data_IF_284394586503
#
_entry.id   IF_284394586503
#
_cell.length_a   1.000
_cell.length_b   1.000
_cell.length_c   1.000
_cell.angle_alpha   90.00
_cell.angle_beta   90.00
_cell.angle_gamma   90.00
#
_symmetry.space_group_name_H-M   'P 1'
#
loop_
_entity.id
_entity.type
_entity.pdbx_description
1 polymer ?
#
# COMPACT_ATOMS: atom_id res chain seq x y z
N UNK A 1 49.24 -51.60 2.19
CA UNK A 1 48.10 -51.41 1.62
C UNK A 1 47.14 -50.18 2.00
N UNK A 2 47.20 -49.17 1.80
CA UNK A 2 47.19 -47.62 2.52
C UNK A 2 45.07 -47.23 2.06
N UNK A 3 45.00 -47.37 2.97
CA UNK A 3 42.71 -46.98 3.18
C UNK A 3 43.07 -45.37 3.20
N UNK A 4 42.64 -44.71 1.68
CA UNK A 4 42.69 -43.33 1.62
C UNK A 4 40.87 -42.75 2.07
N UNK A 5 40.85 -42.19 3.36
CA UNK A 5 39.58 -41.85 3.67
C UNK A 5 39.55 -40.76 2.23
N UNK A 6 38.28 -41.12 1.46
CA UNK A 6 37.96 -39.58 0.75
C UNK A 6 37.01 -38.60 1.94
N UNK A 7 37.34 -37.91 2.17
CA UNK A 7 36.47 -36.54 2.31
C UNK A 7 35.78 -36.15 1.55
N UNK A 8 34.59 -36.04 1.76
CA UNK A 8 33.39 -35.87 1.30
C UNK A 8 33.31 -34.14 0.97
N UNK A 9 34.17 -33.77 0.07
CA UNK A 9 34.41 -32.28 -0.41
C UNK A 9 33.09 -31.80 -0.90
N UNK A 10 31.69 -31.50 -0.18
CA UNK A 10 30.57 -31.21 -0.66
C UNK A 10 31.05 -29.58 -1.19
N UNK A 11 31.21 -29.58 -2.24
CA UNK A 11 32.17 -28.27 -3.27
C UNK A 11 31.26 -27.21 -2.79
N UNK A 12 32.43 -26.40 -1.65
CA UNK A 12 32.47 -24.81 -2.05
C UNK A 12 31.39 -23.79 -3.05
N UNK A 13 31.57 -24.48 -4.75
CA UNK A 13 31.02 -24.57 -5.34
C UNK A 13 29.23 -24.31 -5.68
N UNK A 14 28.62 -25.34 -5.02
CA UNK A 14 27.48 -25.52 -4.94
C UNK A 14 27.00 -24.13 -4.11
N UNK A 15 27.54 -24.15 -2.79
CA UNK A 15 27.38 -22.65 -2.12
C UNK A 15 27.93 -21.11 -2.79
N UNK A 16 28.77 -21.10 -3.44
CA UNK A 16 29.15 -19.96 -4.51
C UNK A 16 28.06 -19.95 -5.56
N UNK A 17 27.36 -21.07 -5.95
CA UNK A 17 26.79 -20.72 -7.03
C UNK A 17 24.86 -20.86 -6.55
N UNK A 18 24.87 -21.01 -5.29
CA UNK A 18 23.81 -20.72 -4.63
C UNK A 18 23.73 -19.00 -4.06
N UNK A 19 25.13 -18.33 -3.75
CA UNK A 19 25.36 -17.37 -3.12
C UNK A 19 24.64 -15.87 -4.39
N UNK A 20 25.62 -16.74 -6.09
CA UNK A 20 25.59 -16.01 -6.89
C UNK A 20 23.64 -15.90 -7.36
N UNK A 21 23.11 -16.95 -7.04
CA UNK A 21 21.65 -17.17 -7.44
C UNK A 21 20.83 -16.01 -6.54
N UNK A 22 21.28 -15.88 -5.59
CA UNK A 22 20.68 -14.99 -4.21
C UNK A 22 20.97 -14.09 -4.48
N UNK A 23 22.37 -13.66 -5.06
CA UNK A 23 22.51 -12.38 -5.29
C UNK A 23 21.87 -11.55 -6.76
N UNK A 24 21.73 -12.67 -7.84
CA UNK A 24 21.40 -12.41 -9.08
C UNK A 24 19.59 -11.97 -8.58
N UNK A 25 19.17 -12.55 -7.68
CA UNK A 25 17.78 -12.17 -7.97
C UNK A 25 17.13 -10.82 -7.29
N UNK A 26 18.24 -10.26 -6.67
CA UNK A 26 17.85 -9.27 -6.01
C UNK A 26 18.70 -8.23 -7.08
N UNK A 27 19.11 -8.52 -8.41
CA UNK A 27 19.79 -7.75 -9.33
C UNK A 27 19.22 -7.89 -10.92
N UNK A 28 17.72 -7.75 -10.87
CA UNK A 28 17.13 -8.20 -12.05
C UNK A 28 16.76 -6.29 -12.60
N UNK A 29 17.65 -5.92 -13.42
CA UNK A 29 17.76 -4.17 -13.58
C UNK A 29 16.45 -4.38 -14.31
N UNK A 30 15.45 -3.56 -13.57
CA UNK A 30 14.26 -2.84 -13.76
C UNK A 30 14.60 -2.40 -15.07
N UNK A 31 13.75 -2.49 -16.27
CA UNK A 31 13.89 -2.07 -17.76
C UNK A 31 13.35 -0.50 -17.21
N UNK A 32 14.15 0.25 -18.46
CA UNK A 32 13.90 1.85 -18.04
C UNK A 32 12.52 1.91 -18.98
N UNK A 33 11.89 2.85 -18.22
CA UNK A 33 10.85 3.68 -18.68
C UNK A 33 10.84 5.56 -18.64
N UNK A 34 10.39 5.39 -19.85
CA UNK A 34 10.71 7.20 -19.91
C UNK A 34 10.67 7.65 -18.68
N UNK A 35 9.94 7.38 -17.62
CA UNK A 35 9.87 8.36 -16.29
C UNK A 35 11.02 7.73 -15.26
N UNK A 36 11.72 8.96 -14.46
CA UNK A 36 12.02 8.30 -13.13
C UNK A 36 11.71 7.84 -12.22
N UNK A 37 10.39 7.29 -12.46
CA UNK A 37 9.58 6.86 -11.50
C UNK A 37 9.29 5.73 -12.18
N UNK A 38 9.38 4.71 -10.94
CA UNK A 38 8.72 3.27 -10.74
C UNK A 38 8.09 2.52 -9.55
N UNK A 39 6.54 1.85 -10.52
CA UNK A 39 6.15 0.84 -9.40
C UNK A 39 6.53 -0.08 -8.91
N UNK A 40 7.53 -0.39 -7.67
CA UNK A 40 8.17 -1.37 -7.13
C UNK A 40 7.21 -2.10 -6.18
N UNK A 41 6.25 -2.30 -7.23
CA UNK A 41 5.24 -3.70 -6.05
C UNK A 41 6.05 -5.03 -6.34
N UNK A 42 5.81 -5.62 -5.02
CA UNK A 42 6.72 -7.21 -5.12
C UNK A 42 4.75 -7.95 -4.94
N UNK A 43 4.96 -8.84 -5.17
CA UNK A 43 3.93 -9.85 -5.33
C UNK A 43 3.78 -10.65 -4.01
N UNK A 44 2.91 -10.05 -2.68
CA UNK A 44 2.70 -10.91 -1.66
C UNK A 44 1.97 -9.78 -1.02
N UNK A 45 1.31 -10.39 0.35
CA UNK A 45 0.07 -9.62 0.95
C UNK A 45 0.81 -9.01 2.43
N UNK A 46 0.55 -7.53 2.84
CA UNK A 46 0.39 -6.73 3.86
C UNK A 46 -0.82 -6.72 4.88
N UNK A 47 -0.33 -7.52 5.64
CA UNK A 47 -1.51 -7.41 7.12
C UNK A 47 -1.50 -5.99 7.54
N UNK A 48 -2.66 -5.78 7.81
CA UNK A 48 -2.50 -4.45 9.11
C UNK A 48 -3.66 -4.05 9.93
N UNK A 49 -3.23 -3.69 10.59
CA UNK A 49 -3.47 -3.84 12.42
C UNK A 49 -3.77 -2.53 13.07
N UNK A 50 -4.79 -2.71 13.35
CA UNK A 50 -5.28 -1.35 14.53
C UNK A 50 -4.59 -1.76 15.86
N UNK A 51 -3.23 -1.58 16.25
CA UNK A 51 -2.87 -1.35 17.60
C UNK A 51 -3.34 0.17 18.46
N UNK A 52 -3.70 1.07 18.12
CA UNK A 52 -4.15 2.17 18.87
C UNK A 52 -5.32 2.75 18.75
N UNK A 53 -6.39 2.73 19.22
CA UNK A 53 -7.17 3.68 18.63
C UNK A 53 -8.26 4.45 20.54
N UNK A 54 -8.13 5.84 20.43
CA UNK A 54 -8.85 6.66 21.53
C UNK A 54 -10.24 7.35 21.13
N UNK A 55 -11.51 6.67 21.36
CA UNK A 55 -12.68 7.16 20.99
C UNK A 55 -12.69 8.25 21.47
N UNK A 56 -12.72 8.42 22.80
CA UNK A 56 -13.28 9.98 22.94
C UNK A 56 -11.90 11.09 22.41
N UNK A 57 -11.06 10.97 22.31
CA UNK A 57 -9.76 11.97 21.33
C UNK A 57 -10.45 12.26 20.01
N UNK A 58 -10.85 11.06 19.45
CA UNK A 58 -11.44 10.92 18.22
C UNK A 58 -12.27 11.98 18.20
N UNK A 59 -13.70 11.63 18.44
CA UNK A 59 -14.45 12.35 18.69
C UNK A 59 -14.65 14.07 19.43
N UNK A 60 -13.95 14.37 20.19
CA UNK A 60 -13.10 15.37 20.48
C UNK A 60 -12.61 16.13 19.40
N UNK A 61 -11.47 15.83 18.66
CA UNK A 61 -10.97 16.22 17.89
C UNK A 61 -11.27 16.30 16.61
N UNK A 62 -11.43 15.06 15.80
CA UNK A 62 -12.06 14.57 14.79
C UNK A 62 -13.71 14.98 14.15
N UNK A 63 -14.21 14.12 14.64
CA UNK A 63 -15.62 14.82 14.64
C UNK A 63 -16.45 13.61 15.36
N UNK A 64 -17.83 14.23 16.40
CA UNK A 64 -18.52 13.23 17.22
C UNK A 64 -19.30 12.23 16.56
N UNK A 65 -19.71 12.18 15.28
CA UNK A 65 -20.40 11.50 14.49
C UNK A 65 -20.00 10.32 13.47
N UNK A 66 -18.04 10.76 13.58
CA UNK A 66 -17.31 9.59 12.83
C UNK A 66 -16.84 8.73 13.50
N UNK A 67 -16.17 7.58 13.02
CA UNK A 67 -15.07 7.06 13.81
C UNK A 67 -14.29 6.49 12.70
N UNK A 68 -12.89 5.64 12.47
CA UNK A 68 -12.19 5.34 11.67
C UNK A 68 -12.59 4.70 10.85
N UNK A 69 -14.06 4.26 11.02
CA UNK A 69 -15.07 2.88 9.97
C UNK A 69 -15.38 3.54 8.88
N UNK A 70 -15.48 5.03 9.01
CA UNK A 70 -15.72 6.06 7.73
C UNK A 70 -14.75 6.05 6.78
N UNK A 71 -13.27 5.68 7.29
CA UNK A 71 -12.40 6.58 6.37
C UNK A 71 -11.65 4.70 6.17
N UNK A 72 -11.58 3.56 7.05
CA UNK A 72 -10.76 2.78 6.35
C UNK A 72 -12.05 1.29 6.24
N UNK A 73 -13.43 1.46 6.52
CA UNK A 73 -14.05 0.26 6.72
C UNK A 73 -14.09 -0.52 7.67
N UNK A 74 -14.93 -1.53 7.82
CA UNK A 74 -14.91 -2.50 8.44
C UNK A 74 -14.85 -2.44 9.88
N UNK A 75 -14.75 -3.38 10.70
CA UNK A 75 -14.48 -3.06 12.39
C UNK A 75 -12.99 -2.32 12.50
N UNK A 76 -12.62 -1.04 11.79
CA UNK A 76 -11.25 -0.50 11.97
C UNK A 76 -11.42 0.44 12.72
N UNK A 77 -12.32 0.43 13.97
CA UNK A 77 -12.49 1.30 15.19
C UNK A 77 -12.00 0.15 16.20
N UNK A 78 -12.03 -1.26 16.52
CA UNK A 78 -11.49 -1.97 17.47
C UNK A 78 -9.84 -1.97 17.09
N UNK A 79 -9.19 -2.13 18.59
CA UNK A 79 -7.77 -2.32 19.21
C UNK A 79 -7.76 -3.81 18.55
N UNK A 80 -6.86 -4.62 17.72
CA UNK A 80 -6.06 -5.50 17.83
C UNK A 80 -7.13 -5.96 15.75
N UNK A 81 -8.08 -5.37 15.38
CA UNK A 81 -8.79 -5.81 13.74
C UNK A 81 -8.05 -5.70 13.10
N UNK A 82 -7.64 -6.08 11.99
CA UNK A 82 -6.70 -6.77 11.14
C UNK A 82 -7.36 -6.73 9.53
N UNK A 83 -6.62 -6.05 8.92
CA UNK A 83 -6.88 -5.96 7.23
C UNK A 83 -5.73 -6.74 6.38
N UNK A 84 -6.30 -6.80 5.37
CA UNK A 84 -5.14 -7.60 4.39
C UNK A 84 -4.96 -7.22 2.79
N UNK A 85 -3.98 -6.74 2.49
CA UNK A 85 -3.85 -6.51 1.18
C UNK A 85 -2.71 -7.43 0.11
N UNK A 86 -3.57 -8.25 -0.78
CA UNK A 86 -2.52 -9.08 -1.92
C UNK A 86 -1.65 -8.18 -3.15
N UNK A 87 -0.64 -7.97 -3.15
CA UNK A 87 -0.62 -7.14 -4.53
C UNK A 87 -0.29 -8.83 -5.27
N UNK A 88 -1.32 -8.79 -6.32
CA UNK A 88 -1.45 -9.76 -7.70
C UNK A 88 -0.38 -9.34 -8.67
N UNK A 89 -0.39 -7.97 -8.59
CA UNK A 89 0.30 -7.70 -10.25
C UNK A 89 0.21 -6.09 -10.13
N UNK A 90 0.78 -5.33 -11.62
CA UNK A 90 0.33 -3.91 -11.72
C UNK A 90 0.12 -4.38 -13.52
N UNK A 91 -0.07 -3.73 -14.27
CA UNK A 91 -0.25 -3.73 -15.31
C UNK A 91 -0.41 -1.70 -16.08
N UNK A 92 0.20 -1.37 -17.15
CA UNK A 92 0.28 -0.22 -17.30
C UNK A 92 -0.86 0.27 -18.61
N UNK A 93 -1.57 1.08 -18.24
CA UNK A 93 -2.13 1.65 -19.68
C UNK A 93 -2.67 3.16 -19.77
N UNK A 94 -3.55 3.53 -20.26
CA UNK A 94 -4.54 4.75 -20.27
C UNK A 94 -5.94 4.84 -20.25
N UNK A 95 -6.41 5.34 -19.80
CA UNK A 95 -8.04 5.52 -20.11
C UNK A 95 -8.53 7.01 -19.90
N UNK A 96 -9.78 6.92 -21.10
CA UNK A 96 -10.38 8.05 -21.02
C UNK A 96 -10.78 9.54 -19.76
N UNK A 97 -10.64 10.26 -19.76
CA UNK A 97 -10.81 11.17 -18.62
C UNK A 97 -12.61 11.46 -17.59
N UNK A 98 -13.54 10.85 -18.66
CA UNK A 98 -14.36 10.13 -18.30
C UNK A 98 -14.56 9.20 -16.87
N UNK A 99 -13.06 7.86 -17.70
CA UNK A 99 -13.21 7.13 -16.78
C UNK A 99 -12.61 7.48 -15.12
N UNK A 100 -11.67 7.84 -15.11
CA UNK A 100 -10.73 8.65 -14.53
C UNK A 100 -11.28 9.25 -13.68
N UNK A 101 -12.61 10.55 -13.51
CA UNK A 101 -13.43 11.21 -13.34
C UNK A 101 -14.36 10.20 -12.36
N UNK A 102 -14.75 9.09 -13.10
CA UNK A 102 -15.59 8.24 -12.34
C UNK A 102 -15.07 7.70 -11.39
N UNK A 103 -14.30 6.82 -11.82
CA UNK A 103 -13.16 6.49 -10.68
C UNK A 103 -12.46 7.09 -9.09
N UNK A 104 -12.32 8.14 -9.44
CA UNK A 104 -11.64 9.23 -8.31
C UNK A 104 -13.09 9.95 -7.85
N UNK A 105 -13.59 11.26 -8.40
CA UNK A 105 -14.77 12.37 -7.74
C UNK A 105 -15.94 11.29 -7.73
N UNK A 106 -16.34 10.52 -8.76
CA UNK A 106 -18.16 10.17 -8.37
C UNK A 106 -18.02 9.13 -7.57
N UNK A 107 -17.16 8.12 -7.09
CA UNK A 107 -16.73 7.13 -6.39
C UNK A 107 -16.61 7.58 -4.66
N UNK A 108 -15.88 8.73 -4.71
CA UNK A 108 -15.86 9.52 -3.20
C UNK A 108 -16.86 10.25 -2.72
N UNK A 109 -17.45 10.93 -3.92
CA UNK A 109 -18.68 11.72 -3.22
C UNK A 109 -20.20 10.91 -3.71
N UNK A 110 -19.95 9.92 -4.26
CA UNK A 110 -21.12 8.22 -4.56
C UNK A 110 -21.95 9.16 -5.61
N UNK A 111 -21.52 10.05 -6.88
CA UNK A 111 -22.40 10.59 -7.19
C UNK A 111 -23.11 9.22 -8.26
N UNK A 112 -24.39 9.90 -8.51
CA UNK A 112 -25.10 9.30 -9.18
C UNK A 112 -24.95 9.41 -10.94
N UNK A 113 -24.21 8.61 -11.63
CA UNK A 113 -24.17 8.67 -12.89
C UNK A 113 -25.16 9.03 -14.32
N UNK A 114 -26.03 7.74 -13.77
CA UNK A 114 -27.29 7.48 -14.48
C UNK A 114 -28.36 9.06 -14.28
N UNK A 115 -27.94 9.62 -13.03
CA UNK A 115 -28.84 11.01 -13.05
C UNK A 115 -27.85 11.79 -13.91
N UNK A 116 -26.75 11.99 -13.88
CA UNK A 116 -25.82 12.88 -14.61
C UNK A 116 -25.97 12.69 -16.12
N UNK A 117 -26.39 11.56 -16.65
CA UNK A 117 -26.30 11.31 -18.15
C UNK A 117 -27.82 11.53 -18.35
N UNK A 118 -28.84 11.77 -17.78
CA UNK A 118 -30.11 12.13 -18.28
C UNK A 118 -29.98 13.23 -18.74
N UNK A 119 -29.20 14.17 -18.07
CA UNK A 119 -29.23 15.87 -18.15
C UNK A 119 -28.09 16.29 -18.96
N UNK A 120 -27.61 15.18 -19.97
CA UNK A 120 -26.73 15.22 -20.95
C UNK A 120 -25.15 15.19 -20.57
N UNK A 121 -24.85 14.91 -19.11
CA UNK A 121 -23.33 14.87 -18.57
C UNK A 121 -22.65 13.24 -18.68
N UNK A 122 -22.94 12.29 -19.82
CA UNK A 122 -22.55 11.09 -19.99
C UNK A 122 -21.41 11.55 -20.26
N UNK A 123 -20.92 10.30 -20.87
CA UNK A 123 -19.60 9.53 -21.25
C UNK A 123 -19.32 10.30 -23.08
N UNK A 124 -20.27 10.25 -23.54
CA UNK A 124 -20.19 10.90 -24.81
C UNK A 124 -20.12 12.85 -24.38
N UNK A 125 -20.25 13.64 -23.30
CA UNK A 125 -20.49 14.76 -22.77
C UNK A 125 -18.66 15.17 -22.71
N UNK A 126 -18.17 13.79 -22.22
CA UNK A 126 -16.72 14.07 -21.96
C UNK A 126 -16.18 13.47 -23.20
N UNK A 127 -15.93 13.19 -24.01
CA UNK A 127 -15.61 12.72 -25.53
C UNK A 127 -15.78 14.41 -26.04
N UNK A 128 -16.80 14.52 -26.21
CA UNK A 128 -16.60 15.90 -27.01
C UNK A 128 -15.99 17.05 -26.09
N UNK A 129 -15.88 17.17 -25.16
CA UNK A 129 -15.26 18.24 -24.00
C UNK A 129 -13.98 18.26 -23.24
N UNK A 130 -13.84 16.99 -23.31
CA UNK A 130 -12.24 16.75 -22.58
C UNK A 130 -11.47 15.71 -23.35
N UNK A 131 -11.35 15.73 -24.78
CA UNK A 131 -11.01 14.39 -25.69
C UNK A 131 -9.44 14.39 -24.80
N UNK A 132 -8.92 14.91 -24.14
CA UNK A 132 -7.87 14.52 -23.35
C UNK A 132 -7.85 12.82 -23.04
N UNK A 133 -6.98 11.77 -23.48
CA UNK A 133 -6.10 11.03 -22.71
C UNK A 133 -5.76 10.44 -21.46
N UNK A 134 -5.48 9.96 -20.42
CA UNK A 134 -4.81 9.98 -19.67
C UNK A 134 -4.00 8.58 -19.90
N UNK A 135 -3.34 8.78 -20.86
CA UNK A 135 -2.17 7.38 -21.34
C UNK A 135 -1.18 6.66 -20.79
N UNK A 136 -1.10 7.26 -19.88
CA UNK A 136 0.35 6.76 -18.68
C UNK A 136 0.13 6.52 -17.21
N UNK A 137 -0.70 5.27 -16.98
CA UNK A 137 -0.66 5.33 -15.62
C UNK A 137 -0.54 3.75 -15.51
N UNK A 138 -0.15 3.49 -13.89
CA UNK A 138 0.13 2.07 -13.28
C UNK A 138 -1.34 2.19 -12.94
N UNK A 139 -1.63 0.14 -13.13
CA UNK A 139 -3.00 -0.10 -12.30
C UNK A 139 -2.69 -1.24 -11.32
N UNK A 140 -1.99 -1.13 -10.42
CA UNK A 140 -2.13 -2.27 -9.17
C UNK A 140 -3.22 -2.98 -9.28
N UNK A 141 -3.14 -4.11 -9.10
CA UNK A 141 -3.99 -5.25 -8.72
C UNK A 141 -3.80 -5.65 -7.59
N UNK A 142 -4.78 -5.71 -6.48
CA UNK A 142 -5.07 -5.67 -5.05
C UNK A 142 -6.09 -6.39 -4.89
N UNK A 143 -5.68 -7.71 -4.32
CA UNK A 143 -7.00 -8.82 -3.83
C UNK A 143 -7.28 -7.71 -1.93
N UNK A 144 -8.26 -7.53 -1.76
CA UNK A 144 -8.29 -7.01 -0.42
C UNK A 144 -9.60 -7.32 0.51
N UNK A 145 -9.03 -7.47 1.83
CA UNK A 145 -9.85 -8.13 2.99
C UNK A 145 -10.10 -7.12 4.01
N UNK A 146 -11.11 -6.27 4.14
CA UNK A 146 -11.32 -5.40 5.01
C UNK A 146 -10.80 -5.67 6.85
N UNK A 147 -11.12 -4.47 7.54
CA UNK A 147 -10.70 -4.87 8.64
C UNK A 147 -11.78 -5.65 9.39
N UNK A 148 -11.31 -6.92 10.42
CA UNK A 148 -12.27 -7.60 10.75
C UNK A 148 -11.69 -8.05 12.12
N UNK A 149 -11.78 -8.96 13.54
CA UNK A 149 -11.65 -9.59 14.20
C UNK A 149 -11.07 -10.74 14.04
N UNK A 150 -11.86 -11.64 13.38
CA UNK A 150 -11.95 -12.75 12.99
C UNK A 150 -10.72 -13.23 11.86
N UNK A 151 -10.44 -14.59 11.43
CA UNK A 151 -9.20 -14.41 10.71
C UNK A 151 -10.03 -14.64 9.53
N UNK A 152 -8.75 -14.60 8.43
CA UNK A 152 -8.91 -13.90 7.19
C UNK A 152 -9.08 -14.89 6.48
N UNK A 153 -10.79 -15.42 5.81
CA UNK A 153 -11.13 -16.15 4.72
C UNK A 153 -10.46 -16.12 3.81
N UNK A 154 -9.56 -17.65 3.87
CA UNK A 154 -8.53 -17.90 2.73
C UNK A 154 -9.42 -18.55 1.08
N UNK A 155 -10.38 -19.19 1.74
CA UNK A 155 -11.31 -19.53 1.01
C UNK A 155 -12.15 -18.81 -0.28
N UNK A 156 -12.59 -17.39 0.40
CA UNK A 156 -13.29 -16.49 -0.44
C UNK A 156 -12.20 -15.88 -1.25
N UNK A 157 -12.07 -15.69 -2.53
CA UNK A 157 -11.37 -14.97 -3.67
C UNK A 157 -12.18 -13.77 -3.58
N UNK A 158 -12.19 -12.76 -2.23
CA UNK A 158 -12.89 -11.73 -2.25
C UNK A 158 -12.03 -10.83 -2.62
N UNK A 159 -11.53 -10.68 -4.13
CA UNK A 159 -11.45 -9.21 -4.82
C UNK A 159 -12.36 -9.07 -4.37
N UNK A 160 -12.90 -7.59 -3.74
CA UNK A 160 -14.30 -6.69 -4.03
C UNK A 160 -14.19 -6.22 -5.29
N UNK A 161 -15.02 -6.83 -5.97
CA UNK A 161 -14.96 -6.58 -7.31
C UNK A 161 -15.95 -5.15 -7.74
N UNK A 162 -16.02 -5.06 -7.24
CA UNK A 162 -17.07 -3.13 -7.57
C UNK A 162 -15.66 -2.52 -7.93
N UNK A 163 -14.76 -2.28 -6.91
CA UNK A 163 -13.82 -0.91 -7.11
C UNK A 163 -12.88 -1.46 -7.84
N UNK A 164 -12.23 -2.47 -8.27
CA UNK A 164 -11.33 -3.14 -8.64
C UNK A 164 -10.93 -2.04 -9.88
N UNK A 165 -10.85 -1.05 -10.03
CA UNK A 165 -10.83 0.45 -10.76
C UNK A 165 -10.02 1.28 -10.09
N UNK A 166 -9.81 1.72 -8.88
CA UNK A 166 -9.38 2.64 -7.98
C UNK A 166 -8.09 2.83 -8.03
N UNK A 167 -7.15 1.89 -8.45
CA UNK A 167 -6.31 1.99 -7.77
C UNK A 167 -5.83 2.08 -8.90
N UNK A 168 -5.53 3.51 -9.36
CA UNK A 168 -4.64 4.15 -10.32
C UNK A 168 -3.31 5.13 -9.57
N UNK A 169 -2.11 4.80 -10.49
CA UNK A 169 -1.31 5.95 -10.36
C UNK A 169 -0.77 6.51 -11.15
N UNK A 170 -0.86 7.86 -11.52
CA UNK A 170 -0.14 8.32 -12.82
C UNK A 170 1.51 8.46 -13.10
N UNK A 171 1.87 8.17 -14.26
CA UNK A 171 3.79 8.12 -13.84
C UNK A 171 3.78 9.72 -14.12
N UNK A 172 3.68 10.69 -13.93
CA UNK A 172 3.99 11.84 -14.23
C UNK A 172 2.95 12.49 -13.03
N UNK A 173 3.68 13.36 -12.06
CA UNK A 173 2.31 13.99 -10.96
C UNK A 173 1.69 15.17 -11.52
N UNK A 174 1.92 15.83 -12.75
CA UNK A 174 1.73 16.67 -12.85
C UNK A 174 -0.01 16.41 -13.28
N UNK A 175 0.12 14.86 -14.33
CA UNK A 175 -1.58 15.14 -14.81
C UNK A 175 -2.40 14.89 -13.53
N UNK A 176 -2.16 14.82 -12.25
CA UNK A 176 -3.54 15.32 -11.19
C UNK A 176 -3.53 16.27 -11.08
N UNK A 177 -3.09 17.26 -11.47
CA UNK A 177 -3.08 18.38 -11.55
C UNK A 177 -4.60 18.58 -12.64
N UNK A 178 -3.94 18.30 -13.61
CA UNK A 178 -4.47 17.95 -15.18
C UNK A 178 -6.28 17.40 -14.55
N UNK A 179 -6.51 16.25 -14.40
CA UNK A 179 -7.52 15.66 -13.64
C UNK A 179 -8.68 16.36 -13.12
N UNK A 180 -8.02 17.07 -12.14
CA UNK A 180 -8.52 17.74 -11.07
C UNK A 180 -8.61 19.01 -11.49
N UNK A 181 -8.48 19.81 -12.52
CA UNK A 181 -8.88 20.99 -13.11
C UNK A 181 -9.89 20.35 -14.30
N UNK A 182 -9.90 19.32 -14.86
CA UNK A 182 -10.94 18.48 -15.81
C UNK A 182 -11.96 18.75 -15.06
N UNK A 183 -12.12 17.72 -13.54
CA UNK A 183 -12.93 17.56 -12.36
C UNK A 183 -13.95 19.22 -12.39
N UNK A 184 -12.99 19.98 -11.85
CA UNK A 184 -13.39 21.17 -10.96
C UNK A 184 -14.03 22.04 -12.14
N UNK A 185 -13.36 21.90 -13.75
CA UNK A 185 -14.37 22.86 -15.00
C UNK A 185 -15.61 22.08 -15.21
N UNK A 186 -15.64 20.36 -15.61
CA UNK A 186 -16.78 20.02 -15.39
C UNK A 186 -17.58 20.31 -14.16
N UNK A 187 -17.19 20.22 -13.06
CA UNK A 187 -18.09 20.52 -11.62
C UNK A 187 -18.80 21.91 -11.87
N UNK A 188 -18.35 22.56 -11.90
CA UNK A 188 -18.43 24.15 -12.30
C UNK A 188 -19.90 24.40 -13.59
N UNK A 189 -19.40 23.36 -14.51
CA UNK A 189 -20.66 23.50 -15.52
C UNK A 189 -21.97 22.93 -14.92
N UNK A 190 -21.79 21.44 -14.44
CA UNK A 190 -23.07 20.97 -13.99
C UNK A 190 -23.59 21.92 -12.81
N UNK A 191 -22.71 22.58 -11.96
CA UNK A 191 -23.54 23.81 -10.83
C UNK A 191 -24.17 24.67 -11.63
N UNK A 192 -24.05 24.86 -12.92
CA UNK A 192 -24.47 26.00 -13.53
C UNK A 192 -25.29 25.63 -14.42
N UNK A 193 -25.96 24.36 -14.76
CA UNK A 193 -27.02 24.11 -15.14
C UNK A 193 -28.25 24.34 -14.55
N UNK A 194 -29.22 25.43 -15.52
CA UNK A 194 -30.69 25.46 -14.35
C UNK A 194 -31.38 24.10 -13.85
N UNK A 195 -31.19 23.08 -14.74
CA UNK A 195 -32.16 22.23 -14.72
C UNK A 195 -31.16 20.76 -13.36
N UNK A 196 -29.82 21.45 -13.30
CA UNK A 196 -29.65 20.23 -11.99
C UNK A 196 -29.47 21.49 -10.78
N UNK A 197 -29.54 22.81 -10.91
CA UNK A 197 -29.65 23.61 -10.00
C UNK A 197 -31.11 23.47 -9.33
N UNK A 198 -32.30 23.34 -10.26
CA UNK A 198 -33.64 22.43 -9.89
C UNK A 198 -34.39 22.16 -8.93
N UNK A 199 -33.30 20.87 -9.13
CA UNK A 199 -33.32 19.52 -8.08
C UNK A 199 -32.09 19.36 -6.96
N UNK A 200 -31.76 20.92 -6.83
CA UNK A 200 -30.62 20.97 -5.82
C UNK A 200 -29.33 19.58 -5.96
N UNK A 201 -28.78 19.38 -7.17
CA UNK A 201 -27.53 18.61 -7.21
C UNK A 201 -26.22 19.52 -7.71
N UNK A 202 -25.58 19.24 -6.86
CA UNK A 202 -24.26 19.94 -6.83
C UNK A 202 -23.01 19.18 -6.78
N UNK A 203 -22.03 19.60 -7.45
CA UNK A 203 -20.69 18.71 -7.58
C UNK A 203 -19.94 19.79 -6.48
N UNK A 204 -18.84 18.88 -5.76
CA UNK A 204 -18.21 19.34 -4.75
C UNK A 204 -17.05 20.39 -5.96
N UNK A 205 -16.57 21.22 -5.51
CA UNK A 205 -14.92 21.70 -6.35
C UNK A 205 -14.10 21.50 -5.33
N UNK A 206 -12.75 20.95 -5.79
CA UNK A 206 -11.96 20.87 -4.82
C UNK A 206 -10.55 21.21 -5.19
N UNK A 207 -9.76 21.76 -4.10
CA UNK A 207 -8.25 22.52 -3.68
C UNK A 207 -7.71 21.57 -3.79
N UNK A 208 -6.09 21.46 -4.02
CA UNK A 208 -5.83 20.39 -4.13
C UNK A 208 -4.96 19.63 -2.72
N UNK A 209 -5.19 19.96 -1.86
CA UNK A 209 -5.43 19.45 -0.33
C UNK A 209 -6.72 18.46 0.21
N UNK A 210 -7.70 18.84 -0.78
CA UNK A 210 -8.64 17.58 -0.89
C UNK A 210 -8.67 16.68 -1.43
N UNK A 211 -8.49 17.44 -2.76
CA UNK A 211 -7.72 15.90 -3.78
C UNK A 211 -7.11 15.20 -3.27
N UNK A 212 -6.01 15.47 -3.07
CA UNK A 212 -4.93 14.67 -2.43
C UNK A 212 -5.61 14.27 -0.82
N UNK A 213 -5.81 14.78 -0.06
CA UNK A 213 -6.67 13.96 0.72
C UNK A 213 -7.49 12.54 0.74
N UNK A 214 -8.33 12.97 -0.27
CA UNK A 214 -9.21 11.64 -0.73
C UNK A 214 -8.23 11.10 -1.67
N UNK A 215 -7.64 10.82 -2.36
CA UNK A 215 -6.63 10.60 -2.91
C UNK A 215 -5.84 9.33 -1.95
N UNK A 216 -5.21 9.90 -0.85
CA UNK A 216 -4.16 8.86 0.05
C UNK A 216 -4.97 8.21 0.47
N UNK A 217 -5.90 8.41 1.20
CA UNK A 217 -6.78 8.01 2.14
C UNK A 217 -7.01 6.36 1.73
N UNK A 218 -7.54 6.76 0.38
CA UNK A 218 -8.25 5.08 -0.47
C UNK A 218 -6.61 4.32 -1.31
N UNK A 219 -5.60 4.58 -0.48
CA UNK A 219 -4.21 4.12 -1.41
C UNK A 219 -3.32 3.23 -0.06
N UNK A 220 -3.23 2.22 -0.21
CA UNK A 220 -2.28 1.26 0.11
C UNK A 220 -1.22 1.10 -0.22
N UNK A 221 -0.46 2.01 -1.49
CA UNK A 221 0.82 1.70 -2.09
C UNK A 221 1.24 2.92 -3.14
N UNK A 222 2.30 3.27 -3.35
CA UNK A 222 2.87 4.79 -3.73
C UNK A 222 4.24 4.24 -5.21
N UNK A 223 4.23 5.05 -5.61
CA UNK A 223 5.22 5.27 -7.18
C UNK A 223 6.53 5.92 -6.17
N UNK A 224 7.41 4.88 -6.27
CA UNK A 224 8.88 4.96 -6.09
C UNK A 224 10.27 5.76 -6.87
N UNK A 225 10.69 6.86 -6.76
CA UNK A 225 11.29 7.44 -5.33
C UNK A 225 10.45 7.90 -4.52
N UNK A 226 9.43 7.35 -3.52
CA UNK A 226 8.45 8.01 -2.64
C UNK A 226 8.31 9.55 -2.44
N UNK A 227 9.77 10.25 -2.00
CA UNK A 227 10.12 11.31 -1.69
C UNK A 227 9.54 12.70 -2.76
N UNK A 228 10.47 12.24 -3.61
CA UNK A 228 10.38 13.40 -4.54
C UNK A 228 9.03 13.06 -5.60
N UNK A 229 8.71 11.73 -5.94
CA UNK A 229 7.42 11.69 -6.60
C UNK A 229 5.66 12.17 -5.83
N UNK A 230 5.96 12.07 -4.26
CA UNK A 230 5.18 13.09 -3.45
C UNK A 230 5.01 14.20 -3.49
N UNK A 231 6.17 14.84 -3.46
CA UNK A 231 7.14 16.75 -3.28
C UNK A 231 6.92 17.06 -4.39
N UNK A 232 6.52 16.43 -5.88
CA UNK A 232 6.12 16.62 -6.95
C UNK A 232 4.74 16.71 -7.10
N UNK A 233 3.70 15.59 -7.02
CA UNK A 233 2.51 16.01 -6.24
C UNK A 233 1.93 17.05 -5.70
N UNK A 234 2.84 17.20 -4.41
CA UNK A 234 2.39 18.27 -3.59
C UNK A 234 2.19 19.58 -4.06
N UNK A 235 3.50 19.76 -5.02
CA UNK A 235 4.04 21.31 -5.58
C UNK A 235 3.15 21.31 -6.91
N UNK A 236 2.60 19.94 -7.39
CA UNK A 236 1.49 20.22 -8.70
C UNK A 236 0.32 20.53 -8.31
N UNK A 237 -0.47 19.92 -7.16
CA UNK A 237 -1.80 20.40 -6.46
C UNK A 237 -1.82 21.74 -6.05
N UNK A 238 -0.33 22.47 -5.83
CA UNK A 238 -0.33 23.51 -4.77
C UNK A 238 -0.66 23.44 -3.51
N UNK A 239 -0.69 21.96 -3.25
CA UNK A 239 -1.28 21.81 -1.61
C UNK A 239 -0.48 22.81 -0.45
N UNK A 240 -1.13 23.33 0.32
CA UNK A 240 -0.78 23.98 1.75
C UNK A 240 -0.59 23.25 3.08
N UNK A 241 -1.55 22.43 3.31
CA UNK A 241 -1.84 21.89 4.61
C UNK A 241 -1.12 20.33 4.50
N UNK A 242 -0.05 19.97 3.58
CA UNK A 242 0.90 19.00 3.33
C UNK A 242 2.18 19.20 3.56
N UNK A 243 2.75 18.15 3.88
CA UNK A 243 4.40 18.36 3.72
C UNK A 243 4.59 16.82 4.29
N UNK A 244 5.91 16.61 3.49
CA UNK A 244 6.81 15.38 2.55
C UNK A 244 8.15 15.26 3.66
N UNK A 245 8.38 13.91 4.36
CA UNK A 245 9.27 13.86 4.76
C UNK A 245 10.03 12.15 4.70
N UNK A 246 11.03 12.33 3.87
CA UNK A 246 10.99 11.19 3.69
C UNK A 246 10.07 10.31 2.72
N UNK A 247 9.65 8.93 3.09
CA UNK A 247 8.74 8.03 2.39
C UNK A 247 7.38 8.15 3.75
N UNK A 248 7.42 9.21 4.00
CA UNK A 248 6.27 9.97 4.77
C UNK A 248 5.16 11.21 4.45
N UNK A 249 3.95 11.13 3.83
CA UNK A 249 3.03 12.22 4.05
C UNK A 249 2.46 12.42 5.37
N UNK A 250 2.49 14.10 5.64
CA UNK A 250 1.49 14.55 6.54
C UNK A 250 0.45 15.77 6.15
N UNK A 251 -0.70 15.41 6.64
CA UNK A 251 -1.50 16.33 6.16
C UNK A 251 -2.13 17.10 7.99
N UNK A 252 -2.23 18.15 7.71
CA UNK A 252 -2.82 19.37 8.72
C UNK A 252 -4.23 19.62 8.39
N UNK A 253 -5.19 19.11 9.38
CA UNK A 253 -6.93 18.73 8.61
C UNK A 253 -7.33 19.67 10.10
N UNK A 254 -8.64 19.88 9.79
CA UNK A 254 -9.25 20.75 10.79
C UNK A 254 -10.52 19.87 10.83
N UNK A 255 -10.89 19.11 12.32
CA UNK A 255 -12.56 18.72 12.01
C UNK A 255 -12.97 19.69 13.25
N UNK A 256 -13.23 19.31 14.78
CA UNK A 256 -14.20 19.58 15.29
C UNK A 256 -12.86 20.62 16.48
N UNK A 257 -11.42 19.92 15.97
CA UNK A 257 -10.33 20.99 16.17
C UNK A 257 -8.70 20.52 15.26
N UNK A 258 -8.15 21.19 15.11
CA UNK A 258 -6.89 20.75 14.66
C UNK A 258 -6.39 19.35 14.42
N UNK A 259 -5.89 18.72 13.96
CA UNK A 259 -4.97 17.16 13.80
C UNK A 259 -4.88 17.01 12.81
N UNK A 260 -3.30 16.37 12.70
CA UNK A 260 -2.28 15.81 12.28
C UNK A 260 -2.55 14.31 11.71
N UNK A 261 -2.32 13.67 10.59
CA UNK A 261 -2.49 12.26 9.84
C UNK A 261 -1.36 12.51 8.86
N UNK A 262 -0.30 11.25 9.45
CA UNK A 262 0.65 10.57 8.82
C UNK A 262 0.53 9.59 8.20
N UNK A 263 0.75 9.28 6.45
CA UNK A 263 0.82 8.03 6.10
C UNK A 263 2.25 7.86 5.75
N UNK A 264 2.44 6.43 6.25
CA UNK A 264 4.39 6.48 5.96
C UNK A 264 4.22 5.03 5.02
N UNK A 265 5.03 4.82 4.04
CA UNK A 265 5.28 3.83 3.27
C UNK A 265 6.33 3.30 3.11
N UNK A 266 6.47 1.65 2.92
CA UNK A 266 7.69 1.09 3.05
C UNK A 266 8.77 1.34 2.03
N UNK A 267 9.81 1.12 1.60
CA UNK A 267 10.78 1.38 0.79
C UNK A 267 10.31 0.28 -0.51
N UNK A 268 9.32 -0.02 -0.85
CA UNK A 268 8.95 -0.90 -2.01
C UNK A 268 7.60 -0.01 -2.41
N UNK A 269 6.56 1.12 -1.78
CA UNK A 269 5.96 1.74 -2.01
C UNK A 269 4.61 0.86 -1.49
N UNK A 270 4.68 0.29 -0.43
CA UNK A 270 3.64 -0.31 0.19
C UNK A 270 3.16 0.76 1.51
N UNK A 271 1.90 0.88 2.11
CA UNK A 271 1.73 1.89 3.03
C UNK A 271 1.85 0.80 4.39
N UNK A 272 2.66 1.68 5.11
CA UNK A 272 3.68 1.19 6.18
C UNK A 272 2.75 1.24 7.94
N UNK A 273 3.11 2.33 7.90
CA UNK A 273 2.12 3.31 9.14
C UNK A 273 0.79 4.08 8.75
N UNK A 274 -0.07 4.18 9.39
CA UNK A 274 -1.26 5.09 9.38
C UNK A 274 -1.34 6.01 10.77
N UNK A 275 -1.17 7.42 10.94
CA UNK A 275 -1.41 7.77 12.46
C UNK A 275 -2.05 8.89 12.56
N UNK A 276 -2.63 8.84 13.73
CA UNK A 276 -3.54 10.04 13.60
C UNK A 276 -3.66 10.56 14.99
N UNK A 277 -3.00 12.13 15.16
CA UNK A 277 -2.44 12.71 16.30
C UNK A 277 -3.26 14.12 16.58
N UNK A 278 -3.57 14.94 17.83
CA UNK A 278 -4.01 15.93 17.84
C UNK A 278 -3.05 16.85 17.49
N UNK A 279 -2.83 18.15 18.52
CA UNK A 279 -2.22 19.38 17.97
C UNK A 279 -1.31 19.42 18.56
N UNK A 280 -1.60 18.35 19.80
CA UNK A 280 0.01 18.80 20.66
C UNK A 280 0.46 17.52 20.90
N UNK A 281 0.86 16.99 19.76
CA UNK A 281 1.46 15.47 19.04
C UNK A 281 0.81 13.91 19.79
N UNK A 282 -0.31 14.20 20.80
CA UNK A 282 -0.68 12.98 21.26
C UNK A 282 -1.74 11.91 20.25
N UNK A 283 -1.53 10.64 20.25
CA UNK A 283 -1.79 10.15 19.50
C UNK A 283 -3.14 9.48 19.87
N UNK A 284 -3.72 9.59 18.90
CA UNK A 284 -5.60 9.12 19.03
C UNK A 284 -5.96 7.89 17.63
N UNK A 285 -5.16 7.61 16.96
CA UNK A 285 -5.29 6.17 16.32
C UNK A 285 -3.78 5.48 15.28
N UNK A 286 -3.80 4.64 15.25
CA UNK A 286 -2.63 4.22 14.71
C UNK A 286 -3.02 2.57 14.31
N UNK A 287 -2.42 2.63 13.06
CA UNK A 287 -2.51 1.20 12.14
C UNK A 287 -0.97 1.28 11.87
N UNK A 288 -0.44 -0.02 11.89
CA UNK A 288 0.71 -0.86 11.48
C UNK A 288 0.55 -1.55 10.60
N UNK A 289 1.49 -1.85 9.82
CA UNK A 289 1.79 -2.82 9.06
C UNK A 289 2.43 -4.50 8.58
N UNK A 290 2.20 -4.97 8.66
CA UNK A 290 3.27 -6.40 8.83
C UNK A 290 3.42 -7.19 7.13
N UNK A 291 4.54 -7.22 7.25
CA UNK A 291 4.63 -8.73 5.67
C UNK A 291 4.75 -10.11 6.59
N UNK A 292 3.99 -10.84 5.67
CA UNK A 292 4.08 -12.06 5.99
C UNK A 292 5.67 -13.10 5.45
N UNK A 293 5.83 -12.40 4.14
CA UNK A 293 7.55 -12.99 3.57
C UNK A 293 8.78 -13.19 5.27
N UNK A 294 8.58 -11.78 5.77
CA UNK A 294 9.38 -12.01 6.73
C UNK A 294 9.42 -12.73 7.52
N UNK A 295 7.84 -13.25 8.03
CA UNK A 295 7.69 -14.18 8.77
C UNK A 295 8.25 -15.62 8.42
N UNK A 296 7.82 -16.01 7.21
CA UNK A 296 8.33 -16.92 6.56
C UNK A 296 10.20 -17.35 6.35
N UNK A 297 10.72 -16.23 6.40
CA UNK A 297 12.22 -15.84 6.21
C UNK A 297 12.56 -16.39 7.71
N UNK A 298 11.88 -16.18 8.97
CA UNK A 298 12.61 -16.00 10.08
C UNK A 298 12.01 -17.70 10.40
N UNK A 299 10.80 -18.38 10.50
CA UNK A 299 10.44 -20.06 10.31
C UNK A 299 11.72 -20.65 9.77
N UNK A 300 12.16 -20.15 8.25
CA UNK A 300 13.23 -21.10 7.58
C UNK A 300 14.57 -20.89 8.44
N UNK A 301 14.76 -19.68 9.05
CA UNK A 301 16.04 -19.28 9.92
C UNK A 301 15.86 -20.59 11.11
N UNK A 302 15.12 -20.15 12.14
CA UNK A 302 14.95 -21.06 12.66
C UNK A 302 15.06 -22.48 12.69
N UNK A 303 14.49 -23.14 11.47
CA UNK A 303 14.05 -24.86 11.10
C UNK A 303 15.60 -24.62 10.49
N UNK A 304 16.19 -23.85 10.02
CA UNK A 304 17.61 -24.31 9.74
C UNK A 304 18.67 -24.29 10.63
N UNK A 305 18.09 -23.40 11.51
CA UNK A 305 19.31 -22.71 13.15
C UNK A 305 19.25 -24.48 13.74
N UNK A 306 18.11 -24.80 14.23
CA UNK A 306 17.59 -26.18 14.97
C UNK A 306 18.24 -27.27 14.19
N UNK A 307 18.38 -27.65 12.84
CA UNK A 307 19.30 -28.82 12.07
C UNK A 307 20.30 -28.43 12.25
N UNK A 308 21.10 -27.44 11.79
CA UNK A 308 22.84 -26.89 12.11
C UNK A 308 23.02 -27.61 13.84
N UNK A 309 22.04 -27.01 14.54
CA UNK A 309 22.31 -27.58 15.75
C UNK A 309 22.21 -29.02 16.17
N UNK A 310 21.40 -29.75 15.78
CA UNK A 310 21.35 -30.87 16.27
C UNK A 310 22.11 -31.86 15.26
N UNK A 311 23.01 -31.24 13.93
CA UNK A 311 23.93 -31.79 13.48
C UNK A 311 25.19 -31.44 14.49
N UNK A 312 25.71 -30.50 14.60
CA UNK A 312 26.87 -30.46 15.72
C UNK A 312 26.57 -30.67 17.28
N UNK A 313 25.59 -31.04 17.67
CA UNK A 313 25.08 -31.94 18.88
C UNK A 313 25.75 -33.47 18.80
N UNK A 314 25.17 -34.30 17.60
CA UNK A 314 25.37 -35.19 16.61
C UNK A 314 26.81 -35.71 16.53
N UNK A 315 27.17 -34.68 16.25
CA UNK A 315 29.05 -34.70 15.81
C UNK A 315 29.62 -34.61 17.13
N UNK A 316 29.69 -33.68 18.28
CA UNK A 316 29.87 -33.93 19.37
C UNK A 316 29.78 -34.94 20.17
N UNK A 317 28.42 -35.42 20.16
CA UNK A 317 28.54 -36.45 21.05
C UNK A 317 29.24 -38.02 20.43
N UNK A 318 29.11 -38.04 19.19
CA UNK A 318 30.25 -39.12 18.15
C UNK A 318 31.46 -38.83 18.82
N UNK A 319 32.15 -37.75 18.58
CA UNK A 319 33.33 -37.35 19.05
C UNK A 319 34.02 -37.82 20.64
N UNK A 320 32.69 -37.16 21.48
CA UNK A 320 33.02 -37.21 23.04
C UNK A 320 32.79 -39.49 23.07
N UNK A 321 32.32 -39.80 22.85
CA UNK A 321 31.60 -40.88 22.28
C UNK A 321 33.42 -41.48 22.31
N UNK A 322 34.09 -41.76 20.77
CA UNK A 322 34.82 -41.74 20.42
C UNK A 322 36.05 -41.53 21.48
N UNK A 323 36.58 -40.54 22.01
CA UNK A 323 37.82 -40.24 22.83
C UNK A 323 37.15 -41.06 24.10
N UNK A 324 35.62 -41.29 24.69
CA UNK A 324 35.92 -42.28 25.56
C UNK A 324 36.05 -43.61 25.44
N UNK A 325 35.84 -44.32 24.22
CA UNK A 325 36.38 -45.59 23.72
C UNK A 325 37.68 -45.78 23.87
N UNK A 326 38.21 -44.36 23.58
CA UNK A 326 39.88 -44.98 23.54
C UNK A 326 40.29 -44.89 24.47
N UNK A 327 39.95 -44.02 25.84
CA UNK A 327 40.61 -44.01 27.15
C UNK A 327 40.28 -45.35 27.65
N UNK A 328 38.91 -46.08 27.86
CA UNK A 328 39.15 -47.50 28.27
C UNK A 328 40.00 -48.34 27.29
N UNK A 329 39.99 -48.12 26.26
CA UNK A 329 40.99 -49.54 25.38
C UNK A 329 42.56 -48.67 25.84
N UNK A 330 42.96 -47.89 26.85
CA UNK A 330 44.06 -47.47 27.20
C UNK A 330 44.28 -47.73 28.70
N UNK A 331 43.41 -48.54 29.47
CA UNK A 331 43.24 -48.69 30.70
C UNK A 331 43.08 -50.37 31.01
N UNK A 332 43.35 -51.15 30.08
CA UNK A 332 43.52 -52.84 29.78
C UNK A 332 44.99 -53.03 29.11
#
# INVERSE_FOLDING_TARGET
MVNIKKKRKLKLTVLVIFGIFIINYELYPLVSSNSHYTLSLEKGSQIYEVIYYDEEAWKDTINVTSNPTDWFGGESDMIGAKSKATVLGAYEGGSITYNHISKLFFSWFKINTSFLEQYGFGSYYFYDNYPYEYNWGWYPQLAFWPFGTEPFDNYSNYIRPSFSYSYFLFREPLEYQNILDDYNNFAAVVNNDSAMQAINFFMPILNGDDFLWHFILDRYVMVTPINNYLTELINALECVNVSIQENKITFMRFGEKPYIMEFSYNSRGSLDNVIVKNSDDNLIYKITSSNLKFVVYIIIGISLGAIIGLIGFSFYRKRRLTLLLKSNLKNV
#
